data_IF_567037830762
#
_entry.id   IF_567037830762
#
_cell.length_a   1.000
_cell.length_b   1.000
_cell.length_c   1.000
_cell.angle_alpha   90.00
_cell.angle_beta   90.00
_cell.angle_gamma   90.00
#
_symmetry.space_group_name_H-M   'P 1'
#
loop_
_entity.id
_entity.type
_entity.pdbx_description
1 polymer ?
#
# COMPACT_ATOMS: atom_id res chain seq x y z
N UNK A 1 28.28 -68.36 42.29
CA UNK A 1 27.21 -67.84 41.25
C UNK A 1 25.90 -66.80 41.74
N UNK A 2 25.92 -65.58 41.78
CA UNK A 2 26.34 -64.82 41.01
C UNK A 2 25.76 -63.64 41.58
N UNK A 3 26.63 -62.46 41.32
CA UNK A 3 27.34 -61.25 42.08
C UNK A 3 26.65 -60.29 40.20
N UNK A 4 25.05 -59.63 41.01
CA UNK A 4 24.06 -59.04 39.80
C UNK A 4 25.14 -57.33 39.90
N UNK A 5 25.34 -57.39 38.71
CA UNK A 5 26.28 -55.82 38.60
C UNK A 5 24.78 -55.30 37.77
N UNK A 6 24.41 -54.39 38.94
CA UNK A 6 23.51 -53.17 37.91
C UNK A 6 24.30 -52.10 36.71
N UNK A 7 24.10 -52.25 36.16
CA UNK A 7 24.58 -51.05 34.76
C UNK A 7 23.32 -49.93 34.84
N UNK A 8 23.74 -48.62 35.35
CA UNK A 8 23.01 -47.69 35.09
C UNK A 8 23.35 -47.04 33.42
N UNK A 9 22.50 -47.50 32.68
CA UNK A 9 22.04 -46.63 31.06
C UNK A 9 22.00 -45.50 31.41
N UNK A 10 22.72 -44.35 31.17
CA UNK A 10 22.43 -42.93 30.59
C UNK A 10 21.99 -43.09 29.36
N UNK A 11 20.61 -42.68 29.08
CA UNK A 11 20.31 -42.25 27.65
C UNK A 11 20.51 -40.66 27.43
N UNK A 12 21.14 -40.27 26.68
CA UNK A 12 21.23 -38.74 26.40
C UNK A 12 20.02 -38.54 25.13
N UNK A 13 19.37 -37.86 25.65
CA UNK A 13 18.29 -37.47 25.16
C UNK A 13 19.26 -36.55 24.10
N UNK A 14 19.45 -36.44 23.15
CA UNK A 14 19.95 -35.62 21.41
C UNK A 14 18.81 -35.19 21.22
N UNK A 15 18.40 -33.85 21.36
CA UNK A 15 17.56 -33.05 20.98
C UNK A 15 17.99 -32.89 19.61
N UNK A 16 17.07 -33.01 18.30
CA UNK A 16 17.49 -32.59 16.87
C UNK A 16 17.41 -30.97 16.89
N UNK A 17 17.90 -30.33 16.95
CA UNK A 17 18.68 -28.69 16.53
C UNK A 17 17.54 -28.84 15.34
N UNK A 18 16.53 -28.66 14.64
CA UNK A 18 16.35 -28.13 13.55
C UNK A 18 16.67 -26.93 12.64
N UNK A 19 17.76 -26.78 12.62
CA UNK A 19 18.31 -25.37 12.03
C UNK A 19 17.37 -25.02 11.03
N UNK A 20 16.34 -24.50 11.16
CA UNK A 20 15.66 -24.56 9.82
C UNK A 20 16.54 -23.22 8.67
N UNK A 21 16.87 -24.34 7.88
CA UNK A 21 17.73 -23.70 6.91
C UNK A 21 16.63 -22.40 6.27
N UNK A 22 16.93 -21.19 6.31
CA UNK A 22 16.39 -19.96 6.18
C UNK A 22 16.86 -19.81 4.38
N UNK A 23 16.47 -20.27 3.32
CA UNK A 23 16.48 -20.61 2.06
C UNK A 23 16.58 -19.04 2.16
N UNK A 24 17.96 -18.19 2.13
CA UNK A 24 18.23 -17.09 1.46
C UNK A 24 17.71 -17.14 0.02
N UNK A 25 16.49 -16.44 -0.28
CA UNK A 25 16.54 -16.22 -1.26
C UNK A 25 17.54 -14.97 -2.02
N UNK A 26 18.17 -15.54 -3.05
CA UNK A 26 18.93 -14.67 -3.49
C UNK A 26 18.55 -13.17 -4.50
N UNK A 27 18.52 -11.93 -3.82
CA UNK A 27 18.59 -10.51 -4.16
C UNK A 27 18.30 -10.76 -5.89
N UNK A 28 17.24 -10.03 -6.31
CA UNK A 28 17.61 -10.43 -7.81
C UNK A 28 17.23 -8.49 -8.15
N UNK A 29 17.42 -8.56 -9.44
CA UNK A 29 17.48 -6.94 -9.95
C UNK A 29 16.22 -6.42 -10.48
N UNK A 30 15.21 -5.31 -10.03
CA UNK A 30 14.13 -5.17 -9.86
C UNK A 30 14.08 -4.10 -11.32
N UNK A 31 12.55 -4.97 -12.45
CA UNK A 31 12.56 -4.46 -13.60
C UNK A 31 12.16 -3.34 -13.28
N UNK A 32 12.01 -2.65 -14.64
CA UNK A 32 11.46 -1.45 -14.98
C UNK A 32 10.31 -1.10 -15.31
N UNK A 33 9.29 -1.24 -16.12
CA UNK A 33 8.28 -1.36 -15.15
C UNK A 33 8.57 -2.76 -13.72
N UNK A 34 7.91 -2.34 -12.47
CA UNK A 34 7.60 -3.79 -11.79
C UNK A 34 6.76 -4.53 -12.24
N UNK A 35 5.53 -3.93 -12.29
CA UNK A 35 4.40 -4.45 -12.71
C UNK A 35 3.56 -3.93 -13.32
N UNK A 36 2.34 -4.33 -14.81
CA UNK A 36 1.87 -3.66 -15.46
C UNK A 36 0.33 -4.67 -15.01
N UNK A 37 -0.60 -4.39 -14.70
CA UNK A 37 -1.63 -5.41 -14.97
C UNK A 37 -1.87 -5.61 -16.11
N UNK A 38 -2.48 -7.25 -16.39
CA UNK A 38 -2.52 -7.43 -18.20
C UNK A 38 -3.84 -7.12 -18.59
N UNK A 39 -4.80 -6.84 -17.40
CA UNK A 39 -6.36 -6.92 -17.67
C UNK A 39 -7.02 -5.46 -18.44
N UNK A 40 -6.51 -4.37 -17.87
CA UNK A 40 -6.85 -3.46 -18.11
C UNK A 40 -5.62 -2.42 -17.91
N UNK A 41 -4.67 -2.47 -17.67
CA UNK A 41 -3.12 -2.17 -17.52
C UNK A 41 -3.39 -0.75 -16.88
N UNK A 42 -4.23 -0.31 -15.53
CA UNK A 42 -3.95 0.31 -14.69
C UNK A 42 -4.26 0.45 -12.94
N UNK A 43 -3.24 -0.29 -13.48
CA UNK A 43 -2.57 -0.65 -11.41
C UNK A 43 -1.68 0.48 -11.05
N UNK A 44 -2.77 0.82 -10.09
CA UNK A 44 -2.44 2.09 -9.06
C UNK A 44 -2.59 2.36 -7.82
N UNK A 45 -2.61 2.52 -6.61
CA UNK A 45 -2.62 2.53 -5.17
C UNK A 45 -2.14 1.45 -4.48
N UNK A 46 -1.20 0.92 -4.78
CA UNK A 46 -0.64 -0.45 -4.37
C UNK A 46 -0.69 -0.47 -2.85
N UNK A 47 -0.92 -1.55 -2.39
CA UNK A 47 -0.10 -1.80 -0.86
C UNK A 47 0.15 -3.60 -1.14
N UNK A 48 1.20 -3.58 -0.47
CA UNK A 48 1.78 -4.64 -0.36
C UNK A 48 2.13 -5.37 0.78
N UNK A 49 1.26 -6.77 0.62
CA UNK A 49 1.31 -7.52 1.78
C UNK A 49 1.45 -9.04 2.12
N UNK A 50 2.02 -9.46 3.54
CA UNK A 50 2.06 -11.17 3.38
C UNK A 50 1.21 -11.65 3.75
N UNK A 51 0.82 -12.81 2.72
CA UNK A 51 -0.18 -13.80 2.67
C UNK A 51 0.41 -14.83 3.57
N UNK A 52 -0.27 -15.42 4.55
CA UNK A 52 0.53 -16.25 5.62
C UNK A 52 0.50 -17.54 5.27
N UNK A 53 -1.00 -17.52 4.78
CA UNK A 53 -1.58 -19.07 4.68
C UNK A 53 -0.55 -19.43 3.29
N UNK A 54 -0.67 -18.94 2.11
CA UNK A 54 0.33 -18.95 0.97
C UNK A 54 1.79 -18.89 0.51
N UNK A 55 2.22 -18.10 1.89
CA UNK A 55 3.78 -17.55 2.20
C UNK A 55 4.46 -16.98 0.80
N UNK A 56 3.31 -15.76 0.10
CA UNK A 56 3.43 -15.33 -0.73
C UNK A 56 3.51 -13.43 -0.32
N UNK A 57 4.18 -12.79 -1.24
CA UNK A 57 3.64 -11.52 -0.93
C UNK A 57 2.61 -11.09 -2.15
N UNK A 58 1.54 -10.28 -1.77
CA UNK A 58 0.73 -9.74 -2.31
C UNK A 58 0.37 -8.89 -2.34
N UNK A 59 0.90 -7.63 -3.70
CA UNK A 59 0.07 -6.35 -4.22
C UNK A 59 -1.32 -6.85 -4.49
N UNK A 60 -2.21 -5.57 -3.48
CA UNK A 60 -3.47 -5.45 -3.74
C UNK A 60 -3.46 -4.11 -4.44
N UNK A 61 -3.95 -3.55 -5.60
CA UNK A 61 -3.69 -2.41 -6.28
C UNK A 61 -5.18 -1.77 -6.94
N UNK A 62 -5.84 -0.77 -6.93
CA UNK A 62 -6.48 -0.07 -7.68
C UNK A 62 -6.30 -0.52 -9.16
N UNK A 63 -7.23 -1.53 -9.83
CA UNK A 63 -7.47 -2.04 -11.13
C UNK A 63 -8.64 -1.19 -12.00
N UNK A 64 -7.48 0.55 -12.76
CA UNK A 64 -8.27 1.21 -13.18
C UNK A 64 -8.45 0.80 -14.68
N UNK A 65 -9.83 0.83 -15.19
CA UNK A 65 -9.97 0.67 -16.88
C UNK A 65 -9.50 0.91 -17.72
N UNK A 66 -7.84 1.18 -17.98
CA UNK A 66 -7.38 2.33 -18.83
C UNK A 66 -7.68 1.82 -20.61
N UNK A 67 -7.71 0.09 -20.83
CA UNK A 67 -8.04 -0.78 -22.00
C UNK A 67 -9.70 -0.80 -22.08
N UNK A 68 -10.47 0.14 -21.72
CA UNK A 68 -12.09 -0.08 -21.63
C UNK A 68 -12.13 1.29 -22.55
N UNK A 69 -13.26 0.77 -23.75
CA UNK A 69 -13.83 1.71 -24.89
C UNK A 69 -14.74 2.55 -24.60
N UNK A 70 -14.97 3.40 -24.93
CA UNK A 70 -15.98 4.74 -24.32
C UNK A 70 -16.86 4.91 -23.70
N UNK A 71 -15.01 5.26 -23.10
CA UNK A 71 -15.36 5.76 -21.28
C UNK A 71 -15.51 7.37 -21.69
N UNK A 72 -16.29 7.98 -20.97
CA UNK A 72 -15.90 9.21 -20.63
C UNK A 72 -15.58 10.14 -19.50
N UNK A 73 -15.17 10.95 -19.70
CA UNK A 73 -14.69 11.92 -18.49
C UNK A 73 -13.57 10.90 -17.93
N UNK A 74 -14.00 11.01 -16.11
CA UNK A 74 -13.26 10.19 -15.39
C UNK A 74 -14.08 8.61 -15.04
N UNK A 75 -14.84 8.23 -16.01
CA UNK A 75 -15.61 6.98 -16.17
C UNK A 75 -14.65 5.74 -15.86
N UNK A 76 -13.21 5.72 -16.53
CA UNK A 76 -12.45 4.57 -16.61
C UNK A 76 -11.62 4.54 -15.15
N UNK A 77 -11.81 5.61 -14.39
CA UNK A 77 -11.23 5.09 -13.05
C UNK A 77 -12.37 4.76 -11.94
N UNK A 78 -13.93 4.81 -12.33
CA UNK A 78 -14.59 4.24 -11.83
C UNK A 78 -14.99 2.65 -12.27
N UNK A 79 -16.02 2.04 -11.46
CA UNK A 79 -16.20 0.76 -11.89
C UNK A 79 -15.10 -0.26 -11.51
N UNK A 80 -14.14 0.64 -10.93
CA UNK A 80 -12.71 -0.33 -10.38
C UNK A 80 -12.48 -1.37 -9.36
N UNK A 81 -12.14 -2.34 -9.81
CA UNK A 81 -11.67 -3.64 -8.50
C UNK A 81 -10.38 -3.26 -8.11
N UNK A 82 -10.25 -4.18 -6.77
CA UNK A 82 -8.88 -4.54 -6.17
C UNK A 82 -8.49 -5.65 -6.99
N UNK A 83 -7.26 -5.04 -7.85
CA UNK A 83 -6.68 -6.44 -8.36
C UNK A 83 -5.67 -7.42 -7.16
N UNK A 84 -5.05 -8.40 -7.49
CA UNK A 84 -4.00 -9.06 -6.95
C UNK A 84 -3.04 -9.67 -7.67
N UNK A 85 -1.92 -9.13 -7.09
CA UNK A 85 -0.47 -9.61 -7.87
C UNK A 85 0.15 -10.62 -7.01
N UNK A 86 0.89 -11.47 -7.04
CA UNK A 86 1.23 -12.73 -6.50
C UNK A 86 2.56 -12.16 -6.41
N UNK A 87 3.94 -12.60 -5.37
CA UNK A 87 5.26 -12.64 -5.77
C UNK A 87 5.95 -13.49 -4.47
N UNK A 88 6.84 -14.20 -4.67
CA UNK A 88 7.35 -15.25 -3.84
C UNK A 88 9.21 -14.54 -3.31
N UNK A 89 9.34 -13.73 -4.13
CA UNK A 89 10.40 -12.43 -3.69
C UNK A 89 10.36 -11.08 -3.36
N UNK A 90 9.04 -10.75 -4.49
CA UNK A 90 8.83 -9.25 -4.33
C UNK A 90 9.34 -8.16 -5.71
N UNK A 91 9.76 -9.45 -6.40
CA UNK A 91 10.29 -8.70 -7.93
C UNK A 91 9.55 -9.40 -9.02
N UNK A 92 9.45 -10.64 -8.74
CA UNK A 92 8.46 -11.12 -10.26
C UNK A 92 6.96 -11.13 -9.37
N UNK A 93 6.26 -10.38 -9.85
CA UNK A 93 4.96 -10.24 -10.30
C UNK A 93 3.98 -10.45 -11.41
N UNK A 94 3.10 -11.84 -10.74
CA UNK A 94 2.46 -12.70 -11.61
C UNK A 94 0.89 -12.05 -10.94
N UNK A 95 -0.10 -11.34 -12.26
CA UNK A 95 -1.33 -11.39 -11.99
C UNK A 95 -1.91 -12.26 -11.62
N UNK A 96 -3.03 -12.78 -10.61
CA UNK A 96 -3.64 -13.61 -9.67
C UNK A 96 -5.43 -13.33 -10.01
N UNK A 97 -6.09 -12.20 -9.66
CA UNK A 97 -7.14 -11.92 -9.76
C UNK A 97 -7.97 -10.69 -9.45
N UNK A 98 -8.76 -10.69 -9.36
CA UNK A 98 -9.25 -9.34 -8.54
C UNK A 98 -10.19 -9.44 -7.03
N UNK A 99 -10.02 -8.86 -5.57
CA UNK A 99 -10.36 -9.01 -4.68
C UNK A 99 -11.77 -9.24 -5.20
N UNK A 100 -12.27 -10.25 -4.14
CA UNK A 100 -13.79 -11.09 -3.69
C UNK A 100 -14.33 -10.35 -2.65
N UNK A 101 -14.75 -9.05 -2.86
CA UNK A 101 -15.05 -8.30 -1.83
C UNK A 101 -16.67 -8.54 -1.41
N UNK A 102 -17.07 -8.99 -0.53
CA UNK A 102 -18.61 -9.19 -0.40
C UNK A 102 -19.27 -8.10 0.20
N UNK A 103 -19.51 -6.79 -0.91
CA UNK A 103 -19.97 -5.96 -0.61
C UNK A 103 -19.95 -4.82 -1.96
N UNK A 104 -21.26 -5.50 -2.82
CA UNK A 104 -21.82 -5.50 -4.14
C UNK A 104 -23.03 -5.16 -4.44
N UNK A 105 -23.06 -4.05 -4.84
CA UNK A 105 -24.15 -3.70 -5.81
C UNK A 105 -23.72 -3.82 -6.97
N UNK A 106 -24.76 -3.32 -8.36
CA UNK A 106 -24.18 -3.90 -9.77
C UNK A 106 -23.34 -2.78 -9.73
N UNK A 107 -23.24 -1.39 -9.52
CA UNK A 107 -22.64 -0.49 -9.92
C UNK A 107 -21.81 0.09 -8.90
N UNK A 108 -20.29 0.22 -8.88
CA UNK A 108 -20.07 0.15 -7.46
C UNK A 108 -18.34 0.35 -7.87
N UNK A 109 -17.31 1.41 -7.04
CA UNK A 109 -16.05 1.54 -7.38
C UNK A 109 -15.23 1.32 -6.28
N UNK A 110 -14.08 0.54 -6.46
CA UNK A 110 -13.05 0.68 -4.83
C UNK A 110 -11.99 1.38 -5.66
N UNK A 111 -11.41 1.81 -4.49
CA UNK A 111 -9.51 2.66 -4.87
C UNK A 111 -9.27 2.43 -3.59
N UNK A 112 -7.82 2.59 -3.93
CA UNK A 112 -6.92 2.91 -2.54
C UNK A 112 -6.77 1.73 -1.42
N UNK A 113 -6.71 0.29 -1.31
CA UNK A 113 -6.80 -0.16 -0.65
C UNK A 113 -5.54 -0.41 0.52
N UNK A 114 -5.77 0.12 1.50
CA UNK A 114 -5.03 -0.17 3.19
C UNK A 114 -5.26 -1.44 3.39
N UNK A 115 -3.87 -2.55 3.67
CA UNK A 115 -4.01 -3.50 4.47
C UNK A 115 -2.99 -3.98 5.32
N UNK A 116 -3.54 -4.05 6.94
CA UNK A 116 -2.70 -4.90 7.77
C UNK A 116 -3.45 -5.94 8.60
N UNK A 117 -2.59 -6.47 9.40
CA UNK A 117 -2.68 -7.99 9.98
C UNK A 117 -2.39 -8.21 11.26
N UNK A 118 -3.94 -8.42 12.19
CA UNK A 118 -3.59 -8.11 13.63
C UNK A 118 -4.38 -9.61 13.62
N UNK A 119 -3.70 -10.04 14.56
CA UNK A 119 -4.22 -11.99 14.91
C UNK A 119 -4.73 -12.78 14.69
N UNK A 120 -3.92 -12.60 12.93
CA UNK A 120 -4.39 -13.45 12.57
C UNK A 120 -5.90 -13.58 11.34
N UNK A 121 -6.49 -12.39 11.11
CA UNK A 121 -7.63 -11.72 10.56
C UNK A 121 -6.56 -10.60 9.89
N UNK A 122 -6.67 -10.16 8.58
CA UNK A 122 -6.63 -9.27 7.34
C UNK A 122 -7.63 -8.23 7.71
N UNK A 123 -7.09 -7.31 7.75
CA UNK A 123 -8.14 -5.51 8.00
C UNK A 123 -8.17 -5.13 6.60
N UNK A 124 -8.75 -4.58 5.97
CA UNK A 124 -8.77 -3.53 4.64
C UNK A 124 -9.54 -2.55 5.14
N UNK A 125 -9.10 -1.18 5.00
CA UNK A 125 -9.87 -0.53 4.59
C UNK A 125 -9.28 0.69 3.11
N UNK A 126 -11.03 0.84 2.78
CA UNK A 126 -10.64 0.77 1.05
C UNK A 126 -11.72 1.69 0.92
N UNK A 127 -11.48 2.92 -0.19
CA UNK A 127 -12.03 3.68 -0.36
C UNK A 127 -12.99 3.04 -1.40
N UNK A 128 -14.53 3.52 -1.23
CA UNK A 128 -15.77 3.13 -1.59
C UNK A 128 -16.49 4.18 -2.18
N UNK A 129 -17.13 4.02 -3.57
CA UNK A 129 -17.88 5.09 -4.22
C UNK A 129 -19.18 4.49 -4.85
N UNK A 130 -20.04 4.84 -4.40
CA UNK A 130 -21.58 4.10 -4.91
C UNK A 130 -21.75 4.39 -5.95
N UNK A 131 -21.07 4.16 -7.14
CA UNK A 131 -21.46 4.15 -9.03
C UNK A 131 -19.95 4.48 -9.58
N UNK A 132 -20.26 4.44 -10.86
CA UNK A 132 -20.06 4.52 -11.91
C UNK A 132 -20.23 5.74 -12.64
N UNK A 133 -19.22 6.95 -12.26
CA UNK A 133 -19.56 8.27 -13.03
C UNK A 133 -18.25 9.10 -13.59
N UNK A 134 -18.83 9.94 -14.29
CA UNK A 134 -17.87 10.55 -15.43
C UNK A 134 -17.60 11.88 -15.07
N UNK A 135 -17.60 12.12 -13.64
CA UNK A 135 -17.03 13.76 -12.98
C UNK A 135 -16.74 13.26 -11.34
N UNK A 136 -16.17 13.94 -10.69
CA UNK A 136 -15.61 14.01 -9.60
C UNK A 136 -16.84 14.09 -7.95
N UNK A 137 -18.26 14.98 -9.00
CA UNK A 137 -19.03 15.44 -7.45
C UNK A 137 -19.92 14.25 -7.00
N UNK A 138 -19.27 12.94 -6.90
CA UNK A 138 -19.74 11.93 -6.45
C UNK A 138 -19.77 11.37 -4.70
N UNK A 139 -20.51 11.16 -3.69
CA UNK A 139 -20.22 10.32 -2.34
C UNK A 139 -18.99 9.60 -2.42
N UNK A 140 -18.40 9.34 -1.68
CA UNK A 140 -16.97 8.62 -1.29
C UNK A 140 -16.86 8.52 0.47
N UNK A 141 -16.77 7.34 0.46
CA UNK A 141 -16.57 6.96 1.86
C UNK A 141 -15.41 5.53 2.35
N UNK A 142 -14.86 5.31 3.32
CA UNK A 142 -13.67 4.48 3.91
C UNK A 142 -14.83 3.58 4.27
N UNK A 143 -14.96 1.90 3.47
CA UNK A 143 -14.96 0.97 4.59
C UNK A 143 -13.98 0.16 5.28
N UNK A 144 -14.82 -0.55 6.46
CA UNK A 144 -13.76 -1.94 6.97
C UNK A 144 -14.37 -3.05 5.96
N UNK A 145 -13.30 -3.79 5.55
CA UNK A 145 -13.32 -5.30 5.03
C UNK A 145 -12.98 -6.31 5.90
N UNK A 146 -12.91 -7.86 6.43
CA UNK A 146 -11.76 -8.52 7.18
C UNK A 146 -11.55 -9.46 5.87
N UNK A 147 -10.25 -10.41 5.97
CA UNK A 147 -10.53 -11.30 5.48
C UNK A 147 -9.32 -12.37 6.35
N UNK A 148 -9.32 -13.44 5.84
CA UNK A 148 -8.53 -14.73 6.65
C UNK A 148 -7.30 -15.31 5.11
N UNK A 149 -7.78 -14.41 4.56
CA UNK A 149 -6.88 -15.21 2.48
C UNK A 149 -6.45 -13.93 2.01
N UNK A 150 -6.70 -12.85 2.05
CA UNK A 150 -6.14 -11.89 1.33
C UNK A 150 -7.39 -11.57 -0.13
N UNK A 151 -8.08 -12.62 -0.15
CA UNK A 151 -8.52 -12.50 -1.38
C UNK A 151 -10.33 -12.71 -1.01
N UNK A 152 -10.73 -13.08 -0.14
CA UNK A 152 -12.69 -12.67 -0.05
C UNK A 152 -12.66 -12.62 0.99
N UNK A 153 -13.34 -11.55 1.39
CA UNK A 153 -13.30 -9.89 1.84
C UNK A 153 -15.17 -9.39 2.74
N UNK A 154 -15.12 -10.66 3.94
CA UNK A 154 -16.46 -9.56 4.74
C UNK A 154 -16.52 -8.31 4.68
N UNK A 155 -17.58 -7.31 4.44
CA UNK A 155 -17.86 -6.53 4.70
C UNK A 155 -18.25 -6.01 6.21
N UNK A 156 -17.67 -5.15 6.96
CA UNK A 156 -18.10 -5.21 8.29
C UNK A 156 -18.53 -3.70 8.70
N UNK A 157 -18.28 -2.82 8.15
CA UNK A 157 -19.06 -1.48 8.40
C UNK A 157 -18.28 -0.11 7.51
N UNK A 158 -19.17 1.11 6.90
CA UNK A 158 -18.70 1.85 6.65
C UNK A 158 -18.07 2.74 7.58
N UNK A 159 -17.70 3.90 7.83
CA UNK A 159 -17.32 4.60 8.55
C UNK A 159 -17.44 6.09 8.66
N UNK A 160 -17.61 6.37 9.65
CA UNK A 160 -18.42 7.57 9.79
C UNK A 160 -17.56 8.45 9.92
N UNK A 161 -16.49 9.49 8.87
CA UNK A 161 -15.45 10.34 9.26
C UNK A 161 -15.94 11.75 9.05
N UNK A 162 -14.91 12.38 8.72
CA UNK A 162 -14.96 13.79 8.83
C UNK A 162 -15.81 14.27 8.25
N UNK A 163 -16.10 13.88 6.93
CA UNK A 163 -17.44 14.35 5.91
C UNK A 163 -17.51 13.09 4.40
N UNK A 164 -18.49 13.22 3.92
CA UNK A 164 -19.05 11.92 2.85
C UNK A 164 -18.03 11.83 1.21
N UNK A 165 -16.71 13.17 1.77
CA UNK A 165 -15.79 12.80 0.55
C UNK A 165 -14.24 12.46 1.17
N UNK A 166 -13.67 11.32 2.29
CA UNK A 166 -13.41 10.56 2.78
C UNK A 166 -12.72 9.57 1.84
N UNK A 167 -11.17 9.36 1.33
CA UNK A 167 -10.42 8.42 0.77
C UNK A 167 -9.49 8.08 1.20
N UNK A 168 -8.63 7.23 0.58
CA UNK A 168 -7.15 7.05 0.98
C UNK A 168 -6.81 6.66 2.27
N UNK A 169 -7.27 5.73 3.27
CA UNK A 169 -6.78 5.37 4.36
C UNK A 169 -5.72 5.09 4.38
N UNK A 170 -4.95 5.14 5.52
CA UNK A 170 -3.33 4.62 5.91
C UNK A 170 -3.53 4.22 7.77
N UNK A 171 -3.37 2.49 7.88
CA UNK A 171 -3.44 2.77 9.31
C UNK A 171 -2.50 1.99 9.78
N UNK A 172 -1.85 2.81 11.02
CA UNK A 172 -0.69 2.93 11.94
C UNK A 172 -1.42 2.00 13.40
N UNK A 173 -0.84 0.98 14.30
CA UNK A 173 -0.25 1.18 15.22
C UNK A 173 0.04 1.66 16.15
N UNK A 174 -0.27 2.43 17.13
CA UNK A 174 -0.01 3.41 17.75
C UNK A 174 0.92 2.99 18.93
N UNK A 175 1.88 3.51 19.99
CA UNK A 175 2.84 3.24 20.83
C UNK A 175 2.47 2.32 22.13
N UNK A 176 0.64 2.74 22.52
CA UNK A 176 0.24 2.35 23.04
C UNK A 176 -0.91 1.08 23.61
N UNK A 177 -0.53 0.57 21.99
CA UNK A 177 -0.97 -1.02 21.46
C UNK A 177 -2.70 -0.25 20.74
N UNK A 178 -3.26 1.05 20.78
CA UNK A 178 -4.45 1.11 19.86
C UNK A 178 -3.79 1.80 18.49
N UNK A 179 -5.13 1.79 17.64
CA UNK A 179 -4.45 1.82 16.14
C UNK A 179 -5.14 3.76 16.08
N UNK A 180 -4.24 3.87 14.63
CA UNK A 180 -4.59 5.28 14.00
C UNK A 180 -4.88 5.07 12.62
N UNK A 181 -6.15 5.67 12.40
CA UNK A 181 -6.26 5.64 10.97
C UNK A 181 -5.89 7.52 9.93
N UNK A 182 -5.11 7.87 9.25
CA UNK A 182 -4.97 8.65 8.24
C UNK A 182 -5.85 8.77 7.04
N UNK A 183 -6.15 9.74 6.74
CA UNK A 183 -7.32 9.71 5.34
C UNK A 183 -7.40 11.05 4.96
N UNK A 184 -7.51 11.09 3.47
CA UNK A 184 -7.85 12.27 3.02
C UNK A 184 -9.29 12.74 3.31
N UNK A 185 -9.59 14.19 3.59
CA UNK A 185 -10.78 14.78 3.71
C UNK A 185 -10.48 16.30 2.48
N UNK A 186 -11.52 15.46 1.19
CA UNK A 186 -11.47 16.41 -0.01
C UNK A 186 -12.15 17.85 0.34
N UNK A 187 -13.10 17.46 1.75
CA UNK A 187 -14.46 18.69 1.80
C UNK A 187 -13.45 19.92 2.34
N UNK A 188 -12.28 19.27 2.95
CA UNK A 188 -11.65 20.32 3.81
C UNK A 188 -10.32 20.80 2.62
N UNK A 189 -10.39 21.26 1.58
CA UNK A 189 -9.23 21.32 0.91
C UNK A 189 -8.06 20.28 0.59
N UNK A 190 -8.43 19.16 0.66
CA UNK A 190 -7.61 17.78 0.38
C UNK A 190 -6.43 17.57 1.13
N UNK A 191 -7.10 17.61 2.21
CA UNK A 191 -6.18 17.79 4.03
C UNK A 191 -6.12 16.20 4.21
N UNK A 192 -4.93 15.89 5.07
CA UNK A 192 -5.06 14.57 5.88
C UNK A 192 -5.67 15.11 7.16
N UNK A 193 -6.58 14.19 7.76
CA UNK A 193 -7.27 13.89 8.88
C UNK A 193 -7.11 12.49 9.41
N UNK A 194 -7.46 12.27 11.12
CA UNK A 194 -7.16 10.88 11.46
C UNK A 194 -8.04 10.59 12.39
N UNK A 195 -8.18 9.16 12.50
CA UNK A 195 -9.21 8.79 13.49
C UNK A 195 -8.74 7.75 14.28
N UNK A 196 -9.36 7.67 15.42
CA UNK A 196 -8.23 6.22 15.99
C UNK A 196 -9.16 5.68 17.02
N UNK A 197 -8.95 3.93 16.67
CA UNK A 197 -9.58 2.90 17.24
C UNK A 197 -8.95 2.19 18.39
N UNK A 198 -9.54 1.35 19.32
CA UNK A 198 -8.50 0.35 20.08
C UNK A 198 -9.00 -1.10 19.47
N UNK A 199 -9.77 -1.75 18.34
CA UNK A 199 -10.11 -2.86 18.50
C UNK A 199 -10.12 -3.16 16.84
N UNK A 200 -9.84 -1.98 15.85
CA UNK A 200 -9.85 -1.90 14.19
C UNK A 200 -11.54 -2.44 14.15
N UNK A 201 -12.51 -1.99 14.81
CA UNK A 201 -13.81 -1.99 14.15
C UNK A 201 -14.87 -0.63 14.32
N UNK A 202 -14.41 -0.60 15.28
CA UNK A 202 -14.82 0.92 15.72
C UNK A 202 -13.91 2.37 16.02
N UNK A 203 -14.07 2.81 15.16
CA UNK A 203 -13.33 3.99 14.41
C UNK A 203 -14.57 5.97 15.32
N UNK A 204 -13.11 6.44 15.73
CA UNK A 204 -13.41 7.53 16.42
C UNK A 204 -13.10 8.64 15.41
N UNK A 205 -13.24 9.22 14.59
CA UNK A 205 -12.93 10.82 14.35
C UNK A 205 -12.56 11.51 15.25
N UNK A 206 -10.92 12.08 14.77
CA UNK A 206 -10.70 13.08 15.70
C UNK A 206 -11.68 14.66 15.62
N UNK A 207 -11.49 14.51 14.48
CA UNK A 207 -12.03 16.43 13.83
C UNK A 207 -10.68 16.99 13.45
N UNK A 208 -9.96 16.33 13.46
CA UNK A 208 -8.23 17.06 13.53
C UNK A 208 -8.03 16.98 12.23
N UNK A 209 -7.52 18.16 11.63
CA UNK A 209 -6.24 18.18 10.52
C UNK A 209 -4.68 17.37 11.32
N UNK A 210 -4.27 16.36 10.92
CA UNK A 210 -2.75 15.94 11.27
C UNK A 210 -1.70 16.70 9.61
N UNK A 211 -2.02 16.83 8.48
CA UNK A 211 -1.51 17.58 7.61
C UNK A 211 -2.23 18.48 6.82
N UNK A 212 -1.90 19.71 6.52
CA UNK A 212 -2.77 20.65 5.48
C UNK A 212 -2.38 21.98 5.36
N UNK A 213 -0.80 21.84 5.21
CA UNK A 213 0.09 23.07 4.47
C UNK A 213 -0.05 22.89 3.17
N UNK A 214 -0.12 21.57 2.38
CA UNK A 214 -0.67 21.52 1.11
C UNK A 214 -1.80 20.62 0.94
N UNK A 215 -2.69 20.70 0.29
CA UNK A 215 -3.41 19.59 -0.84
C UNK A 215 -2.74 18.27 -0.91
N UNK A 216 -3.22 17.07 -0.97
CA UNK A 216 -2.41 16.17 -1.81
C UNK A 216 -3.73 15.09 -1.27
N UNK A 217 -3.17 13.68 -1.11
CA UNK A 217 -3.69 12.39 -1.07
C UNK A 217 -2.91 11.49 -1.20
N UNK A 218 -3.44 9.99 -0.63
CA UNK A 218 -2.92 9.13 -0.47
C UNK A 218 -1.83 9.02 1.03
N UNK A 219 -1.77 9.12 2.54
CA UNK A 219 -1.26 8.80 2.97
C UNK A 219 -0.87 7.61 3.38
N UNK A 220 0.70 7.70 3.31
CA UNK A 220 1.35 6.12 3.98
C UNK A 220 2.22 7.01 4.62
N UNK A 221 2.05 5.91 6.28
CA UNK A 221 2.64 6.26 7.59
C UNK A 221 3.58 4.75 7.76
N UNK A 222 4.22 4.76 8.17
CA UNK A 222 5.54 3.56 8.66
C UNK A 222 6.78 4.15 9.37
N UNK A 223 6.79 3.15 10.48
CA UNK A 223 8.38 3.25 11.10
C UNK A 223 9.44 3.19 10.83
N UNK A 224 10.47 4.39 10.66
CA UNK A 224 11.94 3.69 9.80
C UNK A 224 12.60 4.30 10.59
N UNK A 225 14.35 4.01 11.13
CA UNK A 225 15.24 4.69 11.42
C UNK A 225 14.43 5.89 12.88
N UNK A 226 14.22 5.15 13.75
CA UNK A 226 13.40 5.57 15.02
C UNK A 226 12.66 6.57 15.06
N UNK A 227 12.04 7.09 13.79
CA UNK A 227 10.94 7.98 13.16
C UNK A 227 9.98 7.46 12.76
N UNK A 228 8.58 7.88 12.74
CA UNK A 228 7.09 7.83 12.06
C UNK A 228 7.31 8.70 10.72
N UNK A 229 7.45 8.07 9.71
CA UNK A 229 7.26 8.86 8.16
C UNK A 229 5.83 8.45 7.70
N UNK A 230 5.63 9.24 7.20
CA UNK A 230 4.23 9.74 6.04
C UNK A 230 5.10 10.33 4.63
N UNK A 231 4.19 9.62 3.70
CA UNK A 231 4.34 9.90 2.30
C UNK A 231 2.95 10.48 2.25
N UNK A 232 2.49 11.27 1.14
CA UNK A 232 1.94 12.19 0.59
C UNK A 232 1.49 12.35 -0.92
N UNK A 233 0.78 12.25 -1.62
CA UNK A 233 0.79 12.24 -2.95
C UNK A 233 0.02 14.04 -3.05
N UNK A 234 1.41 14.99 -3.25
CA UNK A 234 0.56 16.18 -3.68
C UNK A 234 0.73 16.69 -5.29
N UNK A 235 0.59 15.69 -5.80
CA UNK A 235 0.66 16.04 -7.28
C UNK A 235 1.23 16.73 -7.98
N UNK A 236 3.50 16.54 -7.21
CA UNK A 236 4.29 17.03 -7.58
C UNK A 236 4.96 16.48 -6.89
N UNK A 237 5.25 15.68 -7.16
CA UNK A 237 5.94 14.17 -6.12
C UNK A 237 5.64 14.43 -4.95
N UNK A 238 6.11 13.20 -4.39
CA UNK A 238 5.29 12.95 -2.65
C UNK A 238 5.77 13.69 -1.90
N UNK A 239 5.21 14.11 -0.72
CA UNK A 239 5.84 15.17 0.30
C UNK A 239 6.29 14.08 1.33
N UNK A 240 6.94 14.55 2.31
CA UNK A 240 7.65 13.72 2.96
C UNK A 240 7.36 14.10 4.57
N UNK A 241 6.55 13.77 5.78
CA UNK A 241 6.86 13.94 6.81
C UNK A 241 7.22 12.83 7.77
N UNK A 242 7.63 13.62 8.45
CA UNK A 242 8.34 12.88 10.30
C UNK A 242 7.39 13.63 11.05
N UNK A 243 7.53 12.39 12.34
CA UNK A 243 6.55 12.76 13.76
C UNK A 243 7.47 11.46 14.62
N UNK A 244 7.22 11.98 15.51
CA UNK A 244 7.80 11.13 17.03
C UNK A 244 6.21 10.68 17.34
N UNK A 245 5.76 11.19 17.63
CA UNK A 245 4.33 10.75 18.16
C UNK A 245 2.94 10.63 17.41
N UNK A 246 2.70 10.52 16.29
CA UNK A 246 1.76 10.50 15.33
C UNK A 246 1.16 11.11 15.00
N UNK A 247 0.97 12.64 15.55
CA UNK A 247 0.08 13.51 15.89
C UNK A 247 1.07 14.74 15.10
N UNK A 248 2.18 15.18 15.92
CA UNK A 248 2.38 16.80 15.23
C UNK A 248 3.44 15.78 13.91
N UNK A 249 3.14 16.48 12.84
CA UNK A 249 3.93 16.00 11.51
C UNK A 249 4.90 17.29 11.19
N UNK A 250 6.18 17.04 10.68
CA UNK A 250 6.94 17.95 10.39
C UNK A 250 7.34 17.68 9.19
N UNK A 251 7.08 18.50 8.04
CA UNK A 251 7.32 18.37 6.07
C UNK A 251 9.07 18.30 6.11
N UNK A 252 9.55 18.09 5.67
CA UNK A 252 10.81 18.04 4.85
C UNK A 252 10.70 19.14 3.61
N UNK A 253 11.64 19.60 3.76
CA UNK A 253 11.83 21.04 2.25
C UNK A 253 11.34 19.87 1.10
N UNK A 254 11.83 19.16 0.75
CA UNK A 254 11.92 18.24 -0.33
C UNK A 254 10.93 17.22 -0.86
N UNK A 255 10.25 17.55 -1.87
CA UNK A 255 9.56 15.70 -2.52
C UNK A 255 10.32 14.91 -3.01
N UNK A 256 10.30 13.97 -2.20
CA UNK A 256 10.44 12.55 -3.15
C UNK A 256 9.91 12.44 -4.83
N UNK A 257 10.36 11.50 -5.59
CA UNK A 257 9.87 11.11 -7.19
C UNK A 257 9.23 12.10 -7.62
N UNK A 258 8.98 13.77 -7.35
CA UNK A 258 8.71 14.53 -8.11
C UNK A 258 9.86 15.01 -10.09
N UNK A 259 10.97 14.72 -10.24
CA UNK A 259 12.05 14.69 -10.90
C UNK A 259 11.70 13.14 -11.80
N UNK A 260 11.28 13.48 -12.96
CA UNK A 260 10.78 12.29 -14.10
C UNK A 260 12.52 11.16 -13.84
N UNK A 261 12.50 9.78 -13.68
CA UNK A 261 13.44 8.83 -14.07
C UNK A 261 13.83 8.42 -15.04
N UNK A 262 14.28 7.49 -15.69
CA UNK A 262 15.29 6.56 -16.56
C UNK A 262 13.90 5.42 -17.51
N UNK A 263 13.82 5.06 -16.33
CA UNK A 263 12.98 3.79 -16.75
C UNK A 263 11.83 4.27 -17.73
N UNK A 264 11.35 2.93 -18.84
CA UNK A 264 10.56 3.06 -19.46
C UNK A 264 9.58 3.57 -19.29
N UNK A 265 8.26 3.06 -18.37
CA UNK A 265 7.64 4.00 -17.38
C UNK A 265 7.48 4.85 -16.62
N UNK A 266 8.64 5.08 -15.85
CA UNK A 266 8.85 5.94 -14.94
C UNK A 266 9.54 7.56 -15.08
N UNK A 267 9.05 7.59 -16.63
CA UNK A 267 9.34 9.19 -16.97
C UNK A 267 8.81 10.33 -16.84
N UNK A 268 7.74 10.17 -15.88
CA UNK A 268 6.64 11.09 -15.15
C UNK A 268 6.63 10.91 -13.35
N UNK A 269 6.32 12.42 -12.93
CA UNK A 269 6.31 11.97 -11.56
C UNK A 269 5.50 11.26 -10.59
N UNK A 270 6.42 10.65 -9.74
CA UNK A 270 5.40 9.54 -9.07
C UNK A 270 4.19 9.58 -8.33
N UNK A 271 2.85 8.86 -7.95
CA UNK A 271 1.74 9.03 -7.57
C UNK A 271 1.64 8.19 -6.17
N UNK A 272 0.90 8.04 -5.74
CA UNK A 272 0.12 7.50 -4.18
C UNK A 272 0.83 6.46 -4.51
N UNK A 273 1.33 6.31 -3.22
CA UNK A 273 2.81 5.10 -2.90
C UNK A 273 2.25 4.35 -1.43
N UNK A 274 2.77 2.82 -1.58
CA UNK A 274 3.33 2.23 -0.29
C UNK A 274 4.56 1.96 0.15
N UNK A 275 4.77 1.44 1.03
CA UNK A 275 6.24 1.72 1.67
C UNK A 275 5.94 0.29 2.58
N UNK A 276 7.45 -0.45 2.49
CA UNK A 276 7.56 -1.73 2.61
C UNK A 276 8.81 -1.01 3.28
N UNK A 277 9.03 -1.66 4.78
CA UNK A 277 10.18 -1.88 5.52
C UNK A 277 10.36 -3.56 5.88
N UNK A 278 11.61 -3.82 5.02
CA UNK A 278 11.62 -5.29 5.00
C UNK A 278 13.44 -5.39 5.21
N UNK A 279 14.04 -6.01 6.81
CA UNK A 279 15.20 -6.18 6.87
C UNK A 279 16.08 -5.04 7.37
N UNK A 280 15.60 -3.60 7.61
CA UNK A 280 16.05 -2.22 8.30
C UNK A 280 16.07 -1.65 6.74
N UNK A 281 15.74 -1.64 5.80
CA UNK A 281 15.40 -1.38 4.18
C UNK A 281 14.03 -0.93 4.26
N UNK A 282 13.84 0.25 3.19
CA UNK A 282 12.65 0.66 3.33
C UNK A 282 12.33 0.58 1.66
N UNK A 283 11.31 0.17 1.14
CA UNK A 283 10.81 -0.23 -0.47
C UNK A 283 10.15 1.19 -0.89
N UNK A 284 9.82 1.59 -1.68
CA UNK A 284 8.10 2.18 -1.75
C UNK A 284 8.42 1.77 -3.69
N UNK A 285 7.00 1.81 -3.32
CA UNK A 285 6.00 1.05 -4.19
C UNK A 285 5.26 2.53 -4.68
N UNK A 286 5.00 2.83 -5.70
CA UNK A 286 4.16 3.85 -6.62
C UNK A 286 3.77 3.89 -7.84
N UNK A 287 3.22 4.37 -8.24
CA UNK A 287 2.74 3.96 -9.58
C UNK A 287 3.16 5.35 -10.51
N UNK A 288 2.83 5.35 -11.91
CA UNK A 288 2.99 6.16 -12.86
C UNK A 288 1.81 6.17 -14.13
N UNK A 289 1.93 7.43 -14.44
CA UNK A 289 0.97 7.27 -15.97
C UNK A 289 1.97 7.36 -16.86
N UNK A 290 2.45 6.77 -17.65
CA UNK A 290 3.87 7.07 -18.54
C UNK A 290 4.07 8.52 -19.61
N UNK A 291 2.14 7.74 -20.26
CA UNK A 291 1.70 8.68 -21.14
C UNK A 291 1.56 10.27 -20.65
N UNK A 292 1.40 10.84 -19.51
CA UNK A 292 1.32 11.83 -18.96
C UNK A 292 2.26 12.84 -19.38
N UNK A 293 2.55 12.93 -20.09
CA UNK A 293 3.89 13.95 -20.78
C UNK A 293 3.86 15.64 -20.65
N UNK A 294 3.94 16.65 -20.74
CA UNK A 294 3.94 17.96 -21.14
C UNK A 294 3.27 18.10 -22.25
N UNK A 295 3.56 17.24 -23.22
CA UNK A 295 3.18 17.63 -24.92
C UNK A 295 1.73 17.21 -25.06
N UNK A 296 1.14 16.11 -24.14
CA UNK A 296 -0.41 15.65 -24.69
C UNK A 296 -1.06 16.11 -23.26
N UNK A 297 -1.25 16.85 -22.63
CA UNK A 297 -1.57 17.38 -21.60
C UNK A 297 -3.17 17.78 -21.47
N UNK A 298 -4.01 17.28 -21.20
CA UNK A 298 -5.80 17.28 -21.49
C UNK A 298 -6.19 16.50 -22.61
N UNK A 299 -5.12 15.45 -22.75
CA UNK A 299 -5.45 14.02 -24.00
C UNK A 299 -5.79 13.10 -22.52
N UNK A 300 -7.21 12.47 -23.33
CA UNK A 300 -7.65 11.52 -22.22
C UNK A 300 -7.93 10.45 -23.45
N UNK A 301 -6.81 9.43 -23.51
CA UNK A 301 -6.98 8.28 -24.03
C UNK A 301 -6.20 7.19 -23.48
N UNK A 302 -6.28 5.97 -23.61
CA UNK A 302 -5.40 4.89 -23.43
C UNK A 302 -4.02 5.27 -22.87
N UNK A 303 -3.02 6.12 -23.88
CA UNK A 303 -2.00 6.18 -23.04
C UNK A 303 -1.76 6.83 -22.23
N UNK A 304 -2.68 8.10 -21.82
CA UNK A 304 -2.70 8.85 -20.60
C UNK A 304 -2.97 8.31 -19.29
N UNK A 305 -4.17 7.24 -19.74
CA UNK A 305 -4.86 6.78 -18.68
C UNK A 305 -4.40 5.50 -18.36
N UNK A 306 -3.35 4.90 -18.82
CA UNK A 306 -2.44 3.74 -18.67
C UNK A 306 -1.73 4.00 -17.44
N UNK A 307 -0.99 2.88 -16.62
CA UNK A 307 -0.43 3.06 -14.98
C UNK A 307 0.20 1.85 -15.18
N UNK A 308 1.41 2.03 -14.63
CA UNK A 308 2.50 0.88 -14.09
C UNK A 308 2.85 0.92 -12.74
N UNK A 309 3.48 0.03 -12.10
CA UNK A 309 3.97 0.10 -10.74
C UNK A 309 5.21 0.05 -10.69
N UNK A 310 6.41 1.17 -10.04
CA UNK A 310 7.18 0.94 -9.61
C UNK A 310 8.04 0.84 -8.38
N UNK A 311 9.22 0.29 -8.29
CA UNK A 311 9.86 0.14 -6.89
C UNK A 311 11.62 1.11 -7.05
N UNK A 312 11.08 1.60 -5.70
CA UNK A 312 13.01 2.42 -5.56
C UNK A 312 13.14 2.08 -3.96
N UNK A 313 14.30 2.32 -3.76
CA UNK A 313 15.01 2.24 -2.31
C UNK A 313 14.68 3.56 -1.45
N UNK A 314 14.24 3.92 -0.80
CA UNK A 314 14.18 4.68 0.31
C UNK A 314 15.86 5.05 1.25
N UNK A 315 16.26 5.64 1.00
CA UNK A 315 17.87 6.21 1.82
C UNK A 315 17.51 7.30 2.84
N UNK A 316 18.22 6.74 3.79
CA UNK A 316 18.10 8.12 5.31
C UNK A 316 19.45 8.73 5.50
N UNK A 317 19.54 10.19 5.00
CA UNK A 317 20.64 11.02 4.55
C UNK A 317 20.62 11.90 5.33
N UNK A 318 21.20 12.49 6.58
CA UNK A 318 21.14 13.49 7.06
C UNK A 318 19.76 14.01 7.48
N UNK A 319 19.29 13.38 8.33
CA UNK A 319 17.77 13.83 8.75
C UNK A 319 16.77 13.84 7.76
N UNK A 320 17.15 13.51 6.36
CA UNK A 320 15.85 13.34 5.31
C UNK A 320 15.57 12.04 4.78
N UNK A 321 14.14 12.17 4.24
CA UNK A 321 14.39 10.95 3.12
C UNK A 321 14.73 11.51 1.77
N UNK A 322 15.80 10.43 1.14
CA UNK A 322 16.23 10.65 -0.53
C UNK A 322 15.16 9.26 -1.18
N UNK A 323 14.97 9.48 -2.45
CA UNK A 323 14.77 8.64 -3.40
C UNK A 323 15.50 8.95 -4.93
N UNK A 324 16.60 7.65 -4.78
CA UNK A 324 17.71 8.07 -6.17
C UNK A 324 16.20 6.72 -6.69
N UNK A 325 15.04 6.78 -7.38
CA UNK A 325 14.62 6.00 -8.39
C UNK A 325 15.14 5.34 -9.48
N UNK A 326 16.63 6.12 -9.90
CA UNK A 326 17.13 5.85 -11.29
C UNK A 326 18.19 4.26 -10.59
N UNK A 327 18.55 4.75 -9.16
CA UNK A 327 19.96 3.37 -8.59
C UNK A 327 19.29 1.99 -9.23
N UNK A 328 19.66 0.83 -9.21
CA UNK A 328 19.94 -0.25 -9.48
C UNK A 328 19.72 -0.81 -8.36
N UNK A 329 18.28 -1.63 -7.96
CA UNK A 329 18.16 -1.91 -7.15
C UNK A 329 17.91 -3.42 -7.28
N UNK A 330 18.53 -3.97 -6.02
CA UNK A 330 18.69 -5.60 -5.60
C UNK A 330 17.35 -5.62 -4.52
N UNK A 331 16.52 -6.98 -4.47
CA UNK A 331 15.89 -7.14 -3.42
C UNK A 331 15.52 -8.81 -3.34
N UNK A 332 15.08 -9.00 -2.23
CA UNK A 332 14.32 -10.39 -1.93
C UNK A 332 13.59 -9.94 -0.57
N UNK A 333 12.43 -9.91 -0.49
CA UNK A 333 11.37 -9.78 0.22
C UNK A 333 11.73 -11.16 0.74
N UNK A 334 11.41 -10.93 2.75
CA UNK A 334 11.79 -11.67 3.47
C UNK A 334 10.89 -11.62 3.89
N UNK A 335 9.77 -13.29 4.57
CA UNK A 335 8.60 -13.07 5.46
C UNK A 335 8.66 -12.24 6.55
N UNK A 336 8.41 -11.35 6.73
CA UNK A 336 7.92 -10.25 7.88
C UNK A 336 7.94 -10.74 9.47
#
# INVERSE_FOLDING_TARGET
MYLFKRLLLFFLFIAPFYVGAQTNKKAQIVPKPLYRDPVYDGAADPVVVWNKAEQKWFMLYTNRRAKAKDLDGVTWVHGTRIGIAESRNGVDWKYRDTCDIQYRFPDYTHWAPEVIENKGIYHMYLTYVPGVFADWRHPRDIIHLTSTNLINWKFESKLNLASERCIDACVVKMPNGSWRMYYNNEMAGKSIYYADSDDLYHWKDSGKRAIGDRGGEGPKVFFWKDTYWMIVDNWKGLGVYASKDLTEWKRQPENILQIPGKGVDDQVMGGHADVVVNNGRAFIYYFTHPGRIPANKGIDNYETRRSSLQLAELEYVNGMIICDRDKTLKIALTKP
#
